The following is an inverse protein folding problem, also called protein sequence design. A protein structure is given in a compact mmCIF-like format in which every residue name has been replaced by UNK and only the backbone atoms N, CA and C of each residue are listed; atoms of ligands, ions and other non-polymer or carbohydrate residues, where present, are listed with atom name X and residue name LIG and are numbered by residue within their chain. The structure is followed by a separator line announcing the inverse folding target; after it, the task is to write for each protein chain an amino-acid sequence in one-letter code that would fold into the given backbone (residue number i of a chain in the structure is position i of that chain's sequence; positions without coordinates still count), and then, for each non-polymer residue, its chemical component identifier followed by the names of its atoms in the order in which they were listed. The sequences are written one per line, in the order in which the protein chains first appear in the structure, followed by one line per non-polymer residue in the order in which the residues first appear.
data_IF_373802330295
#
_entry.id   IF_373802330295
#
_cell.length_a   1.000
_cell.length_b   1.000
_cell.length_c   1.000
_cell.angle_alpha   90.00
_cell.angle_beta   90.00
_cell.angle_gamma   90.00
#
_symmetry.space_group_name_H-M   'P 1'
#
loop_
_entity.id
_entity.type
_entity.pdbx_description
1 polymer ?
#
# COMPACT_ATOMS: atom_id res chain seq x y z
N UNK A 1 42.12 -64.21 -26.50
CA UNK A 1 41.97 -63.77 -25.38
C UNK A 1 40.61 -62.94 -26.18
N UNK A 2 39.40 -63.59 -25.60
CA UNK A 2 38.22 -62.57 -25.65
C UNK A 2 37.93 -61.63 -24.80
N UNK A 3 38.02 -60.51 -25.23
CA UNK A 3 38.17 -59.32 -23.99
C UNK A 3 36.62 -59.10 -23.94
N UNK A 4 36.22 -59.45 -23.01
CA UNK A 4 34.93 -59.16 -21.93
C UNK A 4 34.50 -57.52 -22.10
N UNK A 5 33.80 -57.35 -23.13
CA UNK A 5 33.22 -55.82 -23.51
C UNK A 5 32.16 -55.79 -22.80
N UNK A 6 31.70 -56.66 -22.31
CA UNK A 6 29.77 -56.57 -21.88
C UNK A 6 30.09 -55.93 -20.28
N UNK A 7 31.26 -56.06 -20.06
CA UNK A 7 31.58 -55.28 -18.03
C UNK A 7 31.41 -53.71 -18.26
N UNK A 8 32.47 -53.39 -19.24
CA UNK A 8 32.66 -51.99 -19.52
C UNK A 8 31.51 -51.16 -20.37
N UNK A 9 30.54 -52.04 -20.45
CA UNK A 9 29.41 -50.88 -20.93
C UNK A 9 28.44 -51.02 -19.64
N UNK A 10 28.30 -52.20 -18.81
CA UNK A 10 27.21 -51.83 -17.99
C UNK A 10 27.89 -51.07 -16.39
N UNK A 11 29.10 -51.00 -16.34
CA UNK A 11 29.75 -49.51 -15.63
C UNK A 11 29.68 -48.34 -16.32
N UNK A 12 29.19 -48.14 -17.64
CA UNK A 12 29.32 -46.71 -17.93
C UNK A 12 27.94 -46.30 -18.05
N UNK A 13 27.06 -47.66 -18.29
CA UNK A 13 25.58 -46.98 -18.04
C UNK A 13 25.41 -47.30 -16.55
N UNK A 14 25.77 -47.24 -15.65
CA UNK A 14 25.46 -47.02 -14.16
C UNK A 14 26.12 -45.53 -13.86
N UNK A 15 27.27 -45.21 -14.28
CA UNK A 15 27.72 -44.33 -14.33
C UNK A 15 27.02 -42.93 -15.11
N UNK A 16 26.17 -43.08 -16.19
CA UNK A 16 25.09 -42.47 -16.51
C UNK A 16 23.87 -42.17 -16.37
N UNK A 17 24.19 -43.09 -15.51
CA UNK A 17 22.66 -42.95 -14.89
C UNK A 17 22.85 -42.48 -13.27
N UNK A 18 23.38 -42.29 -12.49
CA UNK A 18 23.78 -41.78 -11.60
C UNK A 18 23.73 -39.96 -11.90
N UNK A 19 24.63 -40.04 -13.11
CA UNK A 19 24.86 -38.67 -13.65
C UNK A 19 23.62 -38.37 -14.06
N UNK A 20 22.49 -38.76 -14.71
CA UNK A 20 21.32 -38.48 -14.73
C UNK A 20 20.54 -37.82 -14.05
N UNK A 21 20.68 -38.37 -12.62
CA UNK A 21 20.18 -38.48 -11.65
C UNK A 21 20.34 -37.30 -10.99
N UNK A 22 21.65 -37.40 -10.54
CA UNK A 22 22.03 -35.65 -9.81
C UNK A 22 21.96 -34.72 -10.66
N UNK A 23 22.06 -34.62 -11.69
CA UNK A 23 21.99 -33.53 -12.60
C UNK A 23 20.30 -33.04 -12.13
N UNK A 24 19.12 -33.84 -12.88
CA UNK A 24 18.14 -33.52 -12.64
C UNK A 24 17.35 -33.36 -11.32
N UNK A 25 18.05 -34.23 -10.18
CA UNK A 25 17.89 -33.58 -8.81
C UNK A 25 18.04 -32.52 -8.23
N UNK A 26 19.28 -31.90 -9.43
CA UNK A 26 19.81 -30.51 -8.46
C UNK A 26 19.13 -29.54 -9.10
N UNK A 27 18.87 -29.95 -10.12
CA UNK A 27 17.73 -28.86 -11.32
C UNK A 27 16.54 -28.77 -10.44
N UNK A 28 15.57 -29.65 -9.74
CA UNK A 28 14.75 -29.66 -9.01
C UNK A 28 15.29 -28.96 -7.70
N UNK A 29 16.21 -29.15 -6.84
CA UNK A 29 16.48 -28.73 -6.09
C UNK A 29 16.61 -27.08 -5.60
N UNK A 30 17.51 -26.74 -6.60
CA UNK A 30 17.86 -24.81 -7.18
C UNK A 30 16.24 -24.39 -7.65
N UNK A 31 15.21 -25.34 -8.23
CA UNK A 31 14.48 -24.82 -8.31
C UNK A 31 13.56 -24.72 -7.16
N UNK A 32 13.21 -25.48 -6.62
CA UNK A 32 12.64 -25.50 -5.22
C UNK A 32 12.97 -24.39 -4.35
N UNK A 33 14.34 -23.71 -4.26
CA UNK A 33 15.06 -22.67 -3.35
C UNK A 33 14.49 -21.44 -3.88
N UNK A 34 14.38 -21.30 -5.30
CA UNK A 34 14.11 -19.70 -5.92
C UNK A 34 12.13 -19.81 -5.55
N UNK A 35 11.79 -20.57 -5.94
CA UNK A 35 10.42 -20.89 -5.56
C UNK A 35 9.90 -20.85 -3.92
N UNK A 36 11.06 -21.33 -3.05
CA UNK A 36 10.61 -20.73 -1.56
C UNK A 36 10.91 -19.55 -1.20
N UNK A 37 12.16 -18.73 -1.70
CA UNK A 37 12.64 -17.41 -1.95
C UNK A 37 12.03 -16.39 -2.12
N UNK A 38 11.11 -16.69 -3.18
CA UNK A 38 10.19 -15.31 -3.51
C UNK A 38 8.30 -15.45 -3.07
N UNK A 39 8.15 -16.81 -2.23
CA UNK A 39 7.01 -16.85 -1.42
C UNK A 39 7.24 -16.32 -0.04
N UNK A 40 8.56 -16.35 0.43
CA UNK A 40 8.89 -15.80 1.28
C UNK A 40 8.96 -13.87 1.52
N UNK A 41 9.36 -14.04 0.30
CA UNK A 41 9.74 -12.52 0.20
C UNK A 41 8.22 -11.46 0.15
N UNK A 42 7.28 -12.37 -0.70
CA UNK A 42 5.96 -12.07 -0.79
C UNK A 42 5.20 -12.01 0.22
N UNK A 43 5.20 -12.89 1.04
CA UNK A 43 4.75 -12.42 1.92
C UNK A 43 5.32 -11.74 3.32
N UNK A 44 6.46 -11.45 3.31
CA UNK A 44 7.10 -9.96 4.35
C UNK A 44 6.27 -9.39 3.73
N UNK A 45 6.32 -8.68 2.42
CA UNK A 45 5.80 -7.46 2.04
C UNK A 45 4.47 -7.71 2.34
N UNK A 46 3.63 -8.78 2.00
CA UNK A 46 2.06 -8.52 2.48
C UNK A 46 2.01 -8.57 3.75
N UNK A 47 3.00 -8.82 5.24
CA UNK A 47 2.53 -8.92 6.40
C UNK A 47 3.15 -7.45 7.01
N UNK A 48 3.95 -6.75 6.39
CA UNK A 48 4.17 -5.71 6.54
C UNK A 48 3.27 -4.17 6.15
N UNK A 49 2.73 -4.71 4.61
CA UNK A 49 1.73 -3.73 4.38
C UNK A 49 0.35 -3.87 5.42
N UNK A 50 0.40 -5.02 5.79
CA UNK A 50 -1.43 -5.57 6.90
C UNK A 50 -0.85 -4.98 8.12
N UNK A 51 0.70 -5.02 8.86
CA UNK A 51 0.81 -4.29 10.10
C UNK A 51 0.30 -2.74 10.11
N UNK A 52 1.16 -2.03 8.89
CA UNK A 52 1.60 -0.57 8.38
C UNK A 52 -0.42 -0.06 8.68
N UNK A 53 -1.11 -1.01 7.98
CA UNK A 53 -2.52 -0.80 7.42
C UNK A 53 -3.24 -0.76 9.09
N UNK A 54 -2.90 -2.03 9.43
CA UNK A 54 -3.43 -1.47 11.25
C UNK A 54 -3.20 -0.68 12.61
N UNK A 55 -1.99 -0.58 12.03
CA UNK A 55 -1.18 0.33 12.70
C UNK A 55 -1.78 2.44 12.62
N UNK A 56 -2.12 2.35 11.45
CA UNK A 56 -2.15 3.36 11.06
C UNK A 56 -2.74 4.35 11.83
N UNK A 57 -2.95 5.21 12.26
CA UNK A 57 -3.69 6.23 13.09
C UNK A 57 -3.99 7.54 12.84
N UNK A 58 -4.74 8.51 12.42
CA UNK A 58 -4.38 9.53 11.86
C UNK A 58 -6.13 10.31 12.34
N UNK A 59 -6.29 11.32 12.45
CA UNK A 59 -7.63 12.28 12.70
C UNK A 59 -7.38 13.57 12.54
N UNK A 60 -8.87 13.82 11.76
CA UNK A 60 -9.34 15.14 11.60
C UNK A 60 -9.01 16.32 12.82
N UNK A 61 -8.41 16.92 12.60
CA UNK A 61 -8.07 17.99 14.35
C UNK A 61 -9.21 19.13 13.93
N UNK A 62 -9.44 19.72 12.84
CA UNK A 62 -10.45 20.96 12.28
C UNK A 62 -10.25 20.90 10.87
N UNK A 63 -11.56 21.73 10.73
CA UNK A 63 -12.09 21.27 9.15
C UNK A 63 -12.36 23.31 9.43
N UNK A 64 -11.51 24.19 8.22
CA UNK A 64 -12.03 25.64 7.79
C UNK A 64 -12.52 25.60 6.33
N UNK A 65 -13.69 25.97 6.33
CA UNK A 65 -14.20 26.42 4.69
C UNK A 65 -14.35 27.94 4.94
N UNK A 66 -13.65 28.02 3.57
CA UNK A 66 -13.24 29.37 2.93
C UNK A 66 -14.22 29.63 1.84
N UNK A 67 -15.38 30.45 1.84
CA UNK A 67 -16.01 30.63 1.16
C UNK A 67 -15.63 31.48 -0.15
N UNK A 68 -15.58 31.72 -1.55
CA UNK A 68 -15.34 32.27 -2.93
C UNK A 68 -14.08 32.21 -2.69
N UNK A 69 -13.22 31.40 -2.24
CA UNK A 69 -11.97 31.58 -2.52
C UNK A 69 -11.28 31.14 -4.14
N UNK A 70 -12.02 30.03 -5.37
CA UNK A 70 -11.76 29.91 -6.45
C UNK A 70 -12.69 30.73 -7.25
N UNK A 71 -13.97 31.67 -6.37
CA UNK A 71 -14.96 32.30 -7.45
C UNK A 71 -16.12 31.84 -6.59
N UNK A 72 -17.50 32.60 -7.24
CA UNK A 72 -18.70 32.52 -6.99
C UNK A 72 -19.29 31.32 -6.25
N UNK A 73 -19.75 30.48 -4.98
CA UNK A 73 -19.95 29.66 -4.72
C UNK A 73 -18.76 28.40 -5.18
N UNK A 74 -17.83 28.68 -4.92
CA UNK A 74 -16.81 27.65 -4.85
C UNK A 74 -15.90 28.23 -3.43
N UNK A 75 -15.97 27.00 -2.71
CA UNK A 75 -15.69 26.48 -1.22
C UNK A 75 -14.05 26.33 -1.52
N UNK A 76 -12.44 26.57 -0.43
CA UNK A 76 -11.69 25.98 0.00
C UNK A 76 -11.86 25.00 0.81
N UNK A 77 -12.02 23.77 0.94
CA UNK A 77 -12.01 22.93 2.49
C UNK A 77 -10.76 22.52 2.48
N UNK A 78 -10.11 22.90 3.93
CA UNK A 78 -9.17 23.36 4.26
C UNK A 78 -9.17 21.72 6.04
N UNK A 79 -9.12 20.61 5.83
CA UNK A 79 -8.80 19.74 6.98
C UNK A 79 -7.74 19.30 7.69
N UNK A 80 -7.21 19.70 9.12
CA UNK A 80 -6.35 19.60 9.93
C UNK A 80 -5.82 18.43 9.84
N UNK A 81 -5.33 17.51 9.41
CA UNK A 81 -4.98 15.97 9.76
C UNK A 81 -3.75 15.97 10.75
N UNK A 82 -3.83 15.01 12.04
CA UNK A 82 -2.93 15.05 12.38
C UNK A 82 -2.58 13.79 12.47
N UNK A 83 -0.81 12.79 12.41
CA UNK A 83 -0.52 11.54 12.44
C UNK A 83 -0.39 11.35 13.40
N UNK A 84 -0.70 10.44 14.16
CA UNK A 84 -0.46 9.48 15.79
C UNK A 84 0.66 8.69 15.64
N UNK A 85 1.28 7.89 14.43
CA UNK A 85 1.89 7.15 14.12
C UNK A 85 3.12 7.46 14.09
N UNK A 86 4.62 6.42 14.48
CA UNK A 86 5.56 6.79 13.99
C UNK A 86 6.52 6.58 12.94
N UNK A 87 5.36 6.61 11.47
CA UNK A 87 5.89 6.69 10.52
C UNK A 87 4.90 7.86 9.29
N UNK A 88 5.41 7.97 8.12
CA UNK A 88 4.89 9.23 7.66
C UNK A 88 3.43 8.40 6.98
N UNK A 89 2.13 9.25 7.18
CA UNK A 89 1.13 8.80 6.63
C UNK A 89 0.87 9.45 4.93
N UNK A 90 0.17 8.62 4.02
CA UNK A 90 -0.12 9.53 2.81
C UNK A 90 -1.65 9.24 2.83
N UNK A 91 -2.18 11.00 2.76
CA UNK A 91 -3.32 11.05 2.70
C UNK A 91 -3.63 11.01 1.02
N UNK A 92 -4.95 10.47 0.32
CA UNK A 92 -5.05 10.51 -1.51
C UNK A 92 -6.34 10.80 -1.76
N UNK A 93 -7.54 11.20 -0.49
CA UNK A 93 -8.67 11.68 -0.83
C UNK A 93 -9.00 11.82 0.12
N UNK A 94 -9.84 13.38 -0.03
CA UNK A 94 -10.86 13.81 0.66
C UNK A 94 -12.22 13.97 0.25
N UNK A 95 -13.31 13.66 0.99
CA UNK A 95 -14.75 13.67 0.89
C UNK A 95 -15.77 14.81 1.73
N UNK A 96 -16.53 15.21 0.88
CA UNK A 96 -17.26 15.90 1.93
C UNK A 96 -18.66 16.15 1.53
N UNK A 97 -19.52 15.31 2.18
CA UNK A 97 -20.79 14.66 2.36
C UNK A 97 -21.34 13.81 1.20
N UNK A 98 -20.07 12.88 1.26
CA UNK A 98 -20.09 11.93 -0.14
C UNK A 98 -19.53 12.48 -1.24
N UNK A 99 -19.09 13.58 -1.94
CA UNK A 99 -18.63 14.02 -2.82
C UNK A 99 -17.06 14.15 -2.64
N UNK A 100 -16.35 13.41 -3.69
CA UNK A 100 -14.78 13.68 -3.55
C UNK A 100 -14.42 14.95 -4.04
N UNK A 101 -13.32 15.85 -3.22
CA UNK A 101 -12.83 16.47 -3.14
C UNK A 101 -11.41 16.39 -4.02
N UNK A 102 -10.98 16.93 -4.77
CA UNK A 102 -9.48 16.96 -5.63
C UNK A 102 -8.86 17.36 -4.66
N UNK A 103 -7.75 17.08 -3.81
CA UNK A 103 -7.26 16.84 -2.50
C UNK A 103 -5.85 17.58 -3.48
N UNK A 104 -5.49 18.83 -3.26
CA UNK A 104 -4.12 20.36 -3.64
C UNK A 104 -2.56 18.77 -3.18
N UNK A 105 -1.89 18.76 -4.38
CA UNK A 105 -0.52 18.08 -3.51
C UNK A 105 -0.53 16.80 -3.44
N UNK A 106 -1.36 15.95 -4.08
CA UNK A 106 -2.22 14.61 -4.06
C UNK A 106 -0.55 13.81 -4.23
N UNK A 107 -0.43 12.50 -3.55
CA UNK A 107 -0.10 12.37 -1.66
C UNK A 107 0.42 13.64 -1.05
N UNK A 108 -0.78 13.62 -0.35
CA UNK A 108 -0.07 14.73 0.78
C UNK A 108 0.44 13.72 2.12
N UNK A 109 1.60 13.72 2.20
CA UNK A 109 2.52 13.19 3.15
C UNK A 109 2.65 13.95 4.34
N UNK A 110 2.23 13.30 5.67
CA UNK A 110 2.36 13.92 6.69
C UNK A 110 3.53 12.75 7.82
N UNK A 111 4.52 13.80 8.37
CA UNK A 111 5.60 13.15 8.75
C UNK A 111 4.97 12.51 10.35
N UNK A 112 5.58 12.03 10.92
CA UNK A 112 5.40 10.66 12.63
C UNK A 112 4.93 12.38 13.61
N UNK A 113 4.31 11.84 14.85
CA UNK A 113 3.20 12.79 15.69
C UNK A 113 3.41 14.63 14.60
N UNK A 114 2.92 14.94 13.51
CA UNK A 114 2.85 15.97 13.32
C UNK A 114 1.52 16.29 12.50
N UNK A 115 1.05 17.29 12.16
CA UNK A 115 0.06 17.49 11.23
C UNK A 115 0.00 18.18 10.10
N UNK A 116 -0.73 18.28 9.29
CA UNK A 116 -0.26 18.84 7.82
C UNK A 116 -1.74 18.96 7.18
N UNK A 117 -2.26 20.23 6.12
CA UNK A 117 -3.36 20.56 5.71
C UNK A 117 -3.52 19.49 4.43
N UNK A 118 -4.71 18.93 4.45
CA UNK A 118 -5.33 18.64 3.35
C UNK A 118 -6.46 19.12 2.69
N UNK A 119 -6.24 19.92 1.74
CA UNK A 119 -6.97 21.02 1.24
C UNK A 119 -7.37 20.65 -0.28
N UNK A 120 -8.39 21.54 -0.47
CA UNK A 120 -8.91 21.44 -1.63
C UNK A 120 -10.49 21.84 -2.18
N UNK A 121 -10.61 22.15 -3.47
CA UNK A 121 -12.16 22.79 -3.77
C UNK A 121 -12.86 22.22 -4.16
N UNK A 122 -14.22 22.65 -3.46
CA UNK A 122 -15.35 22.12 -3.41
C UNK A 122 -16.77 23.27 -4.44
N UNK A 123 -17.35 22.46 -4.95
CA UNK A 123 -17.83 23.08 -6.27
C UNK A 123 -19.52 23.08 -5.68
N UNK A 124 -20.62 23.69 -4.68
CA UNK A 124 -21.84 23.49 -4.24
C UNK A 124 -21.83 24.17 -2.86
N UNK A 125 -23.25 24.15 -2.77
CA UNK A 125 -23.75 24.59 -1.34
C UNK A 125 -23.44 24.21 -0.49
N UNK A 126 -22.82 24.59 0.92
CA UNK A 126 -22.64 24.28 2.00
C UNK A 126 -23.70 24.07 3.20
N UNK A 127 -24.98 25.06 3.54
CA UNK A 127 -25.86 25.14 4.06
C UNK A 127 -25.55 26.27 5.46
N UNK A 128 -26.20 26.74 5.42
CA UNK A 128 -25.67 28.03 6.70
C UNK A 128 -25.79 27.27 8.03
N UNK A 129 -24.95 26.90 8.77
CA UNK A 129 -24.76 26.40 10.27
C UNK A 129 -25.25 24.53 10.15
N UNK A 130 -24.72 24.24 9.03
CA UNK A 130 -25.32 22.58 8.78
C UNK A 130 -23.97 21.69 9.04
N UNK A 131 -24.12 20.95 9.78
CA UNK A 131 -22.93 19.94 10.31
C UNK A 131 -22.14 19.24 8.38
N UNK A 132 -21.08 19.57 7.98
CA UNK A 132 -20.91 18.53 7.15
C UNK A 132 -20.08 17.80 6.97
N UNK A 133 -20.06 16.33 6.80
CA UNK A 133 -19.06 15.17 7.20
C UNK A 133 -18.21 15.14 5.97
N UNK A 134 -17.26 15.45 6.99
CA UNK A 134 -15.72 15.11 5.75
C UNK A 134 -15.22 13.78 6.24
N UNK A 135 -14.74 13.00 5.47
CA UNK A 135 -13.94 11.89 4.95
C UNK A 135 -12.92 12.11 4.59
N UNK A 136 -11.56 11.43 4.93
CA UNK A 136 -10.32 11.36 4.36
C UNK A 136 -9.37 10.19 4.28
N UNK A 137 -9.03 9.72 3.23
CA UNK A 137 -8.98 8.22 3.19
C UNK A 137 -6.99 8.73 2.78
N UNK A 138 -6.75 7.27 3.78
CA UNK A 138 -5.12 7.24 3.53
C UNK A 138 -4.60 6.22 1.99
N UNK A 139 -3.58 5.87 1.40
CA UNK A 139 -3.00 5.52 0.50
C UNK A 139 -3.46 4.03 0.88
N UNK A 140 -3.31 3.71 2.74
CA UNK A 140 -3.58 2.34 2.50
C UNK A 140 -4.56 1.84 2.86
N UNK A 141 -5.44 2.80 2.78
CA UNK A 141 -6.91 2.67 2.77
C UNK A 141 -7.46 2.92 4.03
N UNK A 142 -7.25 3.70 4.95
CA UNK A 142 -7.72 3.76 6.36
C UNK A 142 -8.64 4.60 5.68
N UNK A 143 -9.44 5.16 6.47
CA UNK A 143 -10.35 6.28 6.62
C UNK A 143 -10.77 6.68 8.12
N UNK A 144 -10.79 7.92 8.17
CA UNK A 144 -11.47 8.89 9.22
C UNK A 144 -12.63 9.59 8.70
N UNK A 145 -13.86 9.68 9.46
CA UNK A 145 -14.77 10.77 9.32
C UNK A 145 -15.20 10.90 10.41
N UNK A 146 -15.65 12.46 10.45
CA UNK A 146 -16.65 13.16 11.44
C UNK A 146 -17.19 14.58 10.96
N UNK A 147 -18.17 14.91 11.67
CA UNK A 147 -18.81 15.83 11.41
C UNK A 147 -18.14 17.53 11.81
N UNK A 148 -17.92 18.01 11.24
CA UNK A 148 -17.90 19.72 11.20
C UNK A 148 -18.83 20.55 11.02
N UNK A 149 -18.74 21.68 11.50
CA UNK A 149 -19.64 22.74 11.39
C UNK A 149 -18.54 23.72 10.17
N UNK A 150 -20.07 24.11 9.22
CA UNK A 150 -19.55 24.98 7.95
C UNK A 150 -19.62 26.23 8.75
#
# INVERSE_FOLDING_TARGET
LKRNRKGVSEIIAVVLMILMVTTIGFGVYLYSLGYFTSLTSAREVAGNINIKTIREHFLIVDVNFTANYYGPNQWLVNATVYNYCNYNIEIVSMYLNGTKINVEGNPVSIKPYSYEFVKGPYFGDLGDNVPQLIRVVSSLGNVYENYYPS
#
